data_IF_845010298762
#
_entry.id   IF_845010298762
#
_cell.length_a   1.000
_cell.length_b   1.000
_cell.length_c   1.000
_cell.angle_alpha   90.00
_cell.angle_beta   90.00
_cell.angle_gamma   90.00
#
_symmetry.space_group_name_H-M   'P 1'
#
loop_
_entity.id
_entity.type
_entity.pdbx_description
1 polymer ?
#
# COMPACT_ATOMS: atom_id res chain seq x y z
N UNK A 1 -15.23 14.21 -22.40
CA UNK A 1 -14.19 14.99 -22.31
C UNK A 1 -13.94 14.96 -20.56
N UNK A 2 -12.51 14.31 -20.47
CA UNK A 2 -12.49 13.87 -18.85
C UNK A 2 -12.76 14.74 -17.84
N UNK A 3 -13.82 15.23 -16.94
CA UNK A 3 -14.07 16.03 -15.98
C UNK A 3 -13.36 16.19 -15.02
N UNK A 4 -13.00 15.10 -14.90
CA UNK A 4 -11.93 14.72 -13.63
C UNK A 4 -10.79 15.00 -13.70
N UNK A 5 -10.13 14.47 -14.87
CA UNK A 5 -8.57 15.31 -15.07
C UNK A 5 -8.96 16.74 -14.89
N UNK A 6 -9.29 17.20 -15.60
CA UNK A 6 -9.39 18.53 -15.57
C UNK A 6 -9.43 19.70 -14.18
N UNK A 7 -10.45 19.25 -13.36
CA UNK A 7 -10.72 19.58 -11.95
C UNK A 7 -9.36 19.24 -11.13
N UNK A 8 -9.03 17.68 -11.38
CA UNK A 8 -7.49 17.42 -10.74
C UNK A 8 -6.32 18.56 -11.17
N UNK A 9 -6.11 19.06 -12.49
CA UNK A 9 -5.59 20.25 -12.78
C UNK A 9 -5.55 21.24 -12.47
N UNK A 10 -6.69 21.80 -11.96
CA UNK A 10 -6.96 23.22 -12.02
C UNK A 10 -6.64 23.12 -10.48
N UNK A 11 -7.24 22.10 -9.67
CA UNK A 11 -6.61 21.95 -8.15
C UNK A 11 -4.68 21.78 -7.74
N UNK A 12 -4.43 21.57 -8.64
CA UNK A 12 -2.95 21.39 -8.70
C UNK A 12 -2.43 22.75 -8.97
N UNK A 13 -3.05 23.14 -9.77
CA UNK A 13 -2.76 24.89 -10.78
C UNK A 13 -3.21 25.95 -9.51
N UNK A 14 -3.85 25.87 -8.90
CA UNK A 14 -4.50 26.72 -7.77
C UNK A 14 -3.80 26.62 -6.40
N UNK A 15 -3.38 25.11 -6.47
CA UNK A 15 -2.01 25.19 -5.15
C UNK A 15 -0.54 25.61 -5.24
N UNK A 16 -0.13 25.55 -6.70
CA UNK A 16 0.55 25.89 -7.05
C UNK A 16 1.13 27.53 -7.04
N UNK A 17 -0.04 28.33 -7.67
CA UNK A 17 -0.11 29.87 -7.73
C UNK A 17 -0.30 30.15 -6.17
N UNK A 18 -1.19 29.53 -5.15
CA UNK A 18 -1.07 29.41 -3.32
C UNK A 18 0.47 30.11 -3.08
N UNK A 19 1.71 29.21 -3.58
CA UNK A 19 2.87 28.70 -3.01
C UNK A 19 3.62 29.97 -3.71
N UNK A 20 3.43 30.60 -4.57
CA UNK A 20 4.73 31.50 -5.28
C UNK A 20 4.85 32.89 -4.56
N UNK A 21 5.94 32.76 -4.69
CA UNK A 21 7.03 34.01 -3.53
C UNK A 21 6.29 35.78 -4.56
N UNK A 22 6.42 36.54 -3.56
CA UNK A 22 6.15 38.42 -4.82
C UNK A 22 7.11 38.25 -5.57
N UNK A 23 8.33 37.79 -5.59
CA UNK A 23 9.56 37.74 -6.51
C UNK A 23 9.27 36.85 -7.69
N UNK A 24 8.57 35.27 -7.09
CA UNK A 24 7.95 34.42 -8.65
C UNK A 24 7.02 35.45 -9.62
N UNK A 25 6.09 35.94 -8.83
CA UNK A 25 4.92 36.68 -9.52
C UNK A 25 5.63 37.91 -10.20
N UNK A 26 6.12 38.30 -9.29
CA UNK A 26 6.66 39.58 -10.28
C UNK A 26 8.22 39.38 -11.49
N UNK A 27 8.76 37.88 -11.35
CA UNK A 27 9.49 37.35 -12.31
C UNK A 27 8.79 37.05 -13.78
N UNK A 28 7.76 36.40 -13.29
CA UNK A 28 6.49 36.11 -14.29
C UNK A 28 6.20 37.15 -15.02
N UNK A 29 5.47 37.92 -14.44
CA UNK A 29 4.59 39.73 -14.94
C UNK A 29 6.00 39.91 -15.82
N UNK A 30 6.84 39.93 -16.24
CA UNK A 30 8.03 40.48 -16.39
C UNK A 30 8.61 39.52 -17.62
N UNK A 31 8.13 38.37 -17.86
CA UNK A 31 8.35 37.67 -18.86
C UNK A 31 9.61 37.03 -18.38
N UNK A 32 10.26 37.12 -17.31
CA UNK A 32 11.67 36.42 -16.64
C UNK A 32 11.16 34.72 -16.57
N UNK A 33 10.41 34.69 -16.00
CA UNK A 33 9.96 33.07 -15.77
C UNK A 33 8.53 33.09 -16.73
N UNK A 34 8.70 31.38 -17.02
CA UNK A 34 7.52 30.90 -17.52
C UNK A 34 7.27 29.59 -16.98
N UNK A 35 6.04 29.30 -16.83
CA UNK A 35 5.34 28.16 -16.26
C UNK A 35 5.60 27.01 -17.89
N UNK A 36 6.11 25.78 -17.24
CA UNK A 36 6.31 24.66 -18.15
C UNK A 36 5.16 23.08 -17.33
N UNK A 37 4.47 22.55 -18.44
CA UNK A 37 4.42 21.40 -17.74
C UNK A 37 4.39 19.94 -18.61
N UNK A 38 4.95 19.17 -17.87
CA UNK A 38 5.39 18.21 -18.37
C UNK A 38 4.84 16.61 -18.04
N UNK A 39 3.97 15.64 -19.08
CA UNK A 39 3.75 15.00 -18.57
C UNK A 39 4.51 13.92 -18.00
N UNK A 40 5.36 13.18 -17.26
CA UNK A 40 6.37 12.44 -16.85
C UNK A 40 5.76 11.30 -15.89
N UNK A 41 6.14 10.32 -16.15
CA UNK A 41 6.08 8.84 -15.45
C UNK A 41 5.58 9.04 -14.02
N UNK A 42 4.66 8.85 -13.21
CA UNK A 42 4.96 9.36 -11.90
C UNK A 42 5.23 7.85 -11.40
N UNK A 43 6.46 8.09 -11.10
CA UNK A 43 7.30 6.85 -10.42
C UNK A 43 6.93 6.61 -8.78
N UNK A 44 6.15 7.66 -8.20
CA UNK A 44 5.50 7.00 -7.42
C UNK A 44 4.35 6.68 -7.26
N UNK A 45 3.50 6.63 -8.41
CA UNK A 45 2.01 5.86 -8.59
C UNK A 45 2.41 5.02 -8.73
N UNK A 46 3.88 4.32 -9.63
CA UNK A 46 4.22 2.79 -10.08
C UNK A 46 4.72 1.92 -8.74
N UNK A 47 5.40 2.84 -7.55
CA UNK A 47 5.57 2.54 -6.47
C UNK A 47 3.91 2.00 -5.66
N UNK A 48 2.81 2.53 -5.28
CA UNK A 48 2.08 2.62 -4.49
C UNK A 48 0.66 1.32 -5.49
N UNK A 49 0.98 1.47 -7.29
CA UNK A 49 0.34 0.18 -7.72
C UNK A 49 1.20 -1.04 -7.84
N UNK A 50 2.82 -1.24 -7.43
CA UNK A 50 3.21 -2.56 -7.24
C UNK A 50 3.53 -2.74 -6.29
N UNK A 51 3.49 -1.94 -4.78
CA UNK A 51 2.73 -2.51 -3.25
C UNK A 51 1.67 -3.16 -3.55
N UNK A 52 0.62 -2.51 -4.12
CA UNK A 52 -1.18 -2.90 -4.19
C UNK A 52 -0.40 -4.66 -4.90
N UNK A 53 0.10 -4.60 -5.61
CA UNK A 53 0.14 -6.22 -6.78
C UNK A 53 0.97 -6.80 -5.85
N UNK A 54 2.39 -6.41 -4.87
CA UNK A 54 3.21 -7.37 -4.61
C UNK A 54 2.25 -7.79 -3.08
N UNK A 55 1.76 -7.03 -2.23
CA UNK A 55 0.68 -7.66 -1.08
C UNK A 55 -0.89 -8.41 -1.79
N UNK A 56 -1.64 -8.02 -2.97
CA UNK A 56 -2.02 -8.97 -3.36
C UNK A 56 -1.51 -10.18 -3.77
N UNK A 57 -0.50 -10.78 -4.56
CA UNK A 57 0.10 -11.58 -4.31
C UNK A 57 0.12 -12.43 -3.09
N UNK A 58 0.79 -11.92 -1.89
CA UNK A 58 1.36 -12.34 -1.14
C UNK A 58 -0.18 -12.58 -0.12
N UNK A 59 -1.29 -11.83 -0.03
CA UNK A 59 -2.58 -12.60 0.23
C UNK A 59 -2.92 -13.54 -0.38
N UNK A 60 -2.88 -13.94 -1.72
CA UNK A 60 -3.29 -14.88 -2.45
C UNK A 60 -2.79 -16.24 -2.07
N UNK A 61 -1.09 -15.92 -1.89
CA UNK A 61 -0.21 -17.13 -1.23
C UNK A 61 -1.20 -17.62 -0.23
N UNK A 62 -0.91 -16.69 0.55
CA UNK A 62 -1.80 -16.74 2.14
C UNK A 62 -2.92 -17.86 1.96
N UNK A 63 -3.60 -17.24 0.78
CA UNK A 63 -5.09 -18.04 1.38
C UNK A 63 -4.86 -19.44 0.34
N UNK A 64 -3.89 -19.82 -0.05
CA UNK A 64 -3.61 -21.35 -0.77
C UNK A 64 -2.79 -22.03 0.10
N UNK A 65 -1.92 -21.38 1.27
CA UNK A 65 -1.00 -22.57 2.36
C UNK A 65 -1.78 -23.23 2.83
N UNK A 66 -1.20 -24.46 2.96
CA UNK A 66 -1.92 -25.73 4.09
C UNK A 66 -1.01 -25.93 5.05
N UNK A 67 -0.43 -25.16 5.47
CA UNK A 67 0.71 -25.37 6.43
C UNK A 67 0.98 -23.85 7.59
N UNK A 68 0.84 -24.12 8.80
CA UNK A 68 1.39 -22.70 9.46
C UNK A 68 3.02 -22.56 9.18
N UNK A 69 3.75 -23.50 8.72
CA UNK A 69 5.10 -23.30 8.83
C UNK A 69 5.48 -22.73 7.70
N UNK A 70 4.33 -22.95 6.46
CA UNK A 70 4.40 -22.35 5.38
C UNK A 70 4.44 -21.04 5.16
N UNK A 71 3.34 -20.64 5.86
CA UNK A 71 2.71 -18.85 5.80
C UNK A 71 3.88 -18.41 6.65
N UNK A 72 4.72 -18.87 7.78
CA UNK A 72 5.77 -18.28 8.38
C UNK A 72 6.65 -18.22 7.60
N UNK A 73 7.17 -18.98 6.95
CA UNK A 73 8.12 -19.08 5.69
C UNK A 73 7.94 -18.10 4.42
N UNK A 74 6.66 -18.08 4.10
CA UNK A 74 6.26 -16.56 3.39
C UNK A 74 6.41 -15.46 3.75
N UNK A 75 5.87 -15.02 5.22
CA UNK A 75 6.31 -13.84 5.90
C UNK A 75 8.14 -13.46 6.44
N UNK A 76 9.05 -14.38 6.34
CA UNK A 76 9.69 -14.23 6.73
C UNK A 76 11.23 -13.20 6.85
N UNK A 77 11.13 -13.28 5.48
CA UNK A 77 12.17 -11.76 5.05
C UNK A 77 11.21 -10.77 4.86
N UNK A 78 9.73 -10.95 5.02
CA UNK A 78 9.16 -9.02 5.18
C UNK A 78 9.06 -7.93 6.61
N UNK A 79 10.11 -7.06 6.07
CA UNK A 79 10.40 -6.02 7.27
C UNK A 79 9.08 -5.69 7.83
N UNK A 80 8.96 -5.68 8.86
CA UNK A 80 7.72 -4.86 10.07
C UNK A 80 6.51 -3.77 9.19
N UNK A 81 7.56 -2.70 8.56
CA UNK A 81 6.34 -1.86 7.28
C UNK A 81 5.75 -2.51 6.66
N UNK A 82 6.03 -3.48 6.07
CA UNK A 82 5.57 -4.50 4.85
C UNK A 82 4.20 -5.44 5.52
N UNK A 83 5.07 -5.83 6.50
CA UNK A 83 3.45 -6.81 7.83
C UNK A 83 2.64 -5.94 8.06
N UNK A 84 2.73 -4.47 8.45
CA UNK A 84 1.65 -4.03 8.90
C UNK A 84 1.19 -3.31 7.62
N UNK A 85 1.46 -2.65 6.50
CA UNK A 85 0.62 -2.74 5.39
C UNK A 85 -0.38 -3.92 5.06
N UNK A 86 0.57 -4.75 4.72
CA UNK A 86 0.10 -6.50 4.55
C UNK A 86 -1.31 -6.27 5.39
N UNK A 87 -1.17 -6.27 6.73
CA UNK A 87 -2.35 -6.58 7.64
C UNK A 87 -3.22 -5.07 7.49
N UNK A 88 -3.28 -4.04 6.76
CA UNK A 88 -4.28 -2.97 6.39
C UNK A 88 -5.08 -3.69 5.20
N UNK A 89 -4.29 -4.43 3.99
CA UNK A 89 -4.36 -5.24 3.11
C UNK A 89 -5.56 -5.85 3.29
N UNK A 90 -5.28 -6.53 4.13
CA UNK A 90 -6.04 -7.88 4.94
C UNK A 90 -6.96 -7.52 5.56
N UNK A 91 -7.18 -6.24 6.13
CA UNK A 91 -8.04 -5.81 7.30
C UNK A 91 -8.23 -6.70 8.58
N UNK A 92 -6.84 -6.60 9.35
CA UNK A 92 -6.61 -7.12 10.37
C UNK A 92 -5.75 -6.03 11.35
N UNK A 93 -6.26 -5.93 12.49
CA UNK A 93 -6.14 -4.98 13.43
C UNK A 93 -5.19 -5.56 14.29
N UNK A 94 -3.89 -4.61 13.67
CA UNK A 94 -2.38 -4.97 14.21
C UNK A 94 -2.20 -3.23 14.73
N UNK A 95 -1.49 -2.87 16.14
CA UNK A 95 -0.88 -2.28 16.32
C UNK A 95 0.81 -1.47 16.05
N UNK A 96 1.13 -0.54 16.19
CA UNK A 96 2.55 0.14 15.23
C UNK A 96 3.37 -0.35 16.31
N UNK A 97 3.22 -0.55 17.53
CA UNK A 97 4.22 -1.30 18.75
C UNK A 97 4.20 -2.70 19.14
N UNK A 98 3.61 -3.24 18.25
CA UNK A 98 3.76 -4.69 18.69
C UNK A 98 4.85 -5.19 17.80
N UNK A 99 5.52 -6.17 18.03
CA UNK A 99 6.87 -6.71 17.74
C UNK A 99 6.39 -7.63 16.45
N UNK A 100 7.25 -7.84 15.41
CA UNK A 100 7.05 -8.54 14.60
C UNK A 100 6.56 -9.68 14.62
N UNK A 101 6.90 -10.69 15.37
CA UNK A 101 6.49 -12.37 15.71
C UNK A 101 4.86 -11.84 16.32
N UNK A 102 4.58 -10.82 16.57
CA UNK A 102 3.25 -10.40 17.01
C UNK A 102 1.99 -10.40 15.62
N UNK A 103 2.84 -9.90 14.83
CA UNK A 103 1.80 -9.21 13.60
C UNK A 103 2.19 -10.28 12.34
N UNK A 104 3.03 -11.25 12.86
CA UNK A 104 2.95 -12.91 11.52
C UNK A 104 2.06 -13.29 12.40
N UNK A 105 2.28 -13.72 13.83
CA UNK A 105 1.15 -14.92 13.90
C UNK A 105 -0.64 -14.00 13.97
N UNK A 106 -0.60 -12.95 13.90
CA UNK A 106 -2.08 -12.27 13.62
C UNK A 106 -2.52 -12.43 12.18
N UNK A 107 -1.51 -12.50 11.30
CA UNK A 107 -1.81 -12.63 9.78
C UNK A 107 -2.20 -13.84 9.51
N UNK A 108 -1.08 -14.73 10.10
CA UNK A 108 -1.65 -16.39 9.93
C UNK A 108 -2.31 -16.98 10.45
N UNK A 109 -3.11 -16.49 11.69
CA UNK A 109 -3.97 -16.93 12.23
C UNK A 109 -5.81 -15.93 11.76
N UNK A 110 -5.43 -15.26 11.19
CA UNK A 110 -6.60 -14.59 10.44
C UNK A 110 -6.95 -15.05 8.66
N UNK A 111 -5.74 -15.64 8.12
CA UNK A 111 -5.51 -15.92 7.01
C UNK A 111 -5.69 -17.34 6.80
N UNK A 112 -4.39 -18.01 7.29
CA UNK A 112 -4.44 -19.86 7.16
C UNK A 112 -5.74 -20.53 8.45
N UNK A 113 -5.37 -19.79 9.69
CA UNK A 113 -6.00 -20.81 10.68
C UNK A 113 -7.26 -21.11 10.93
N UNK A 114 -7.91 -20.33 10.02
CA UNK A 114 -9.52 -21.29 10.24
C UNK A 114 -9.08 -22.42 9.53
N UNK A 115 -9.03 -22.53 8.15
CA UNK A 115 -8.79 -23.33 7.61
C UNK A 115 -8.22 -24.70 8.35
N UNK A 116 -6.65 -24.88 9.11
CA UNK A 116 -6.10 -25.52 9.61
C UNK A 116 -7.24 -26.15 10.86
N UNK A 117 -7.69 -25.12 11.81
CA UNK A 117 -8.50 -25.62 12.69
C UNK A 117 -9.71 -26.78 12.35
N UNK A 118 -10.42 -25.88 10.93
CA UNK A 118 -11.28 -27.12 10.23
C UNK A 118 -10.77 -28.54 9.86
N UNK A 119 -9.48 -28.61 9.61
CA UNK A 119 -8.71 -29.60 8.87
C UNK A 119 -8.36 -30.55 10.49
N UNK A 120 -8.22 -30.14 11.24
CA UNK A 120 -7.96 -30.63 12.67
C UNK A 120 -9.11 -31.15 13.65
N UNK A 121 -10.14 -30.45 13.58
CA UNK A 121 -11.28 -30.77 13.40
C UNK A 121 -11.84 -32.55 13.24
N UNK A 122 -12.22 -32.54 11.53
CA UNK A 122 -12.14 -33.82 11.00
C UNK A 122 -11.36 -34.41 11.34
N UNK A 123 -9.64 -34.53 11.27
CA UNK A 123 -9.12 -35.55 11.83
C UNK A 123 -8.79 -35.88 12.81
N UNK A 124 -9.65 -35.07 13.86
CA UNK A 124 -9.88 -35.56 15.25
C UNK A 124 -11.11 -36.53 15.75
N UNK A 125 -12.04 -36.67 14.69
CA UNK A 125 -13.20 -37.18 14.92
C UNK A 125 -13.33 -39.22 13.81
N UNK A 126 -12.34 -39.35 13.18
CA UNK A 126 -11.80 -40.59 12.81
C UNK A 126 -10.49 -41.48 14.17
#
# INVERSE_FOLDING_TARGET
MNQDIFTSLLKQFTRFIDRLTDEDISALKSGKKILSFKLIEDQKASRENKDLSEFRKLADQLMEINSRVEAENLLDNLKKKNLIELSKFLDIPVQSRENISKIKEKIIESTVGYRLRSQAIQRSTD
#
